data_IF_829507327445
#
_entry.id   IF_829507327445
#
_cell.length_a   1.000
_cell.length_b   1.000
_cell.length_c   1.000
_cell.angle_alpha   90.00
_cell.angle_beta   90.00
_cell.angle_gamma   90.00
#
_symmetry.space_group_name_H-M   'P 1'
#
loop_
_entity.id
_entity.type
_entity.pdbx_description
1 polymer ?
#
# COMPACT_ATOMS: atom_id res chain seq x y z
N UNK A 1 15.56 10.69 -5.20
CA UNK A 1 14.20 10.23 -4.58
C UNK A 1 15.16 8.49 -4.05
N UNK A 2 14.28 7.98 -2.79
CA UNK A 2 14.85 7.13 -2.52
C UNK A 2 14.71 5.52 -2.87
N UNK A 3 13.58 5.40 -4.06
CA UNK A 3 13.38 4.49 -4.85
C UNK A 3 14.17 4.75 -6.03
N UNK A 4 15.01 5.62 -6.73
CA UNK A 4 15.99 5.55 -7.75
C UNK A 4 17.48 5.46 -7.14
N UNK A 5 17.66 5.76 -5.64
CA UNK A 5 18.57 5.24 -5.01
C UNK A 5 18.60 4.03 -5.05
N UNK A 6 18.12 3.16 -4.42
CA UNK A 6 18.00 1.53 -4.32
C UNK A 6 18.01 0.87 -5.50
N UNK A 7 17.52 1.25 -6.38
CA UNK A 7 17.78 0.81 -7.92
C UNK A 7 18.90 0.92 -8.33
N UNK A 8 19.75 2.19 -7.69
CA UNK A 8 20.97 1.87 -8.42
C UNK A 8 22.05 0.79 -7.85
N UNK A 9 22.05 0.87 -6.10
CA UNK A 9 22.23 0.21 -5.47
C UNK A 9 22.20 -1.28 -5.96
N UNK A 10 20.73 -1.81 -6.13
CA UNK A 10 20.39 -3.14 -6.62
C UNK A 10 21.29 -3.28 -8.08
N UNK A 11 21.00 -2.44 -9.45
CA UNK A 11 22.18 -2.81 -10.22
C UNK A 11 23.50 -2.88 -9.84
N UNK A 12 24.27 -2.12 -8.95
CA UNK A 12 26.05 -2.45 -8.37
C UNK A 12 25.69 -3.68 -7.72
N UNK A 13 24.53 -4.41 -7.20
CA UNK A 13 24.88 -5.57 -6.52
C UNK A 13 25.13 -6.73 -7.17
N UNK A 14 24.17 -6.32 -8.54
CA UNK A 14 23.39 -7.43 -9.19
C UNK A 14 22.37 -8.41 -8.64
N UNK A 15 22.07 -9.76 -9.11
CA UNK A 15 20.52 -10.17 -9.19
C UNK A 15 20.70 -11.31 -7.82
N UNK A 16 22.33 -11.47 -7.74
CA UNK A 16 22.24 -12.92 -6.39
C UNK A 16 22.33 -12.60 -4.87
N UNK A 17 22.49 -11.20 -4.68
CA UNK A 17 22.77 -10.65 -3.47
C UNK A 17 21.82 -10.61 -2.61
N UNK A 18 21.79 -10.96 -1.26
CA UNK A 18 20.90 -10.79 -0.17
C UNK A 18 20.43 -9.25 -0.28
N UNK A 19 18.61 -9.33 -0.60
CA UNK A 19 18.15 -7.99 -0.96
C UNK A 19 18.41 -7.05 0.19
N UNK A 20 18.74 -7.23 1.39
CA UNK A 20 19.02 -6.73 2.70
C UNK A 20 20.01 -6.02 2.68
N UNK A 21 21.14 -6.21 1.86
CA UNK A 21 22.16 -5.15 1.43
C UNK A 21 21.60 -3.99 0.56
N UNK A 22 20.24 -3.99 0.13
CA UNK A 22 19.76 -3.04 -0.63
C UNK A 22 19.15 -1.70 0.73
N UNK A 23 18.96 -2.22 1.86
CA UNK A 23 18.98 -1.20 3.31
C UNK A 23 17.31 -1.62 3.66
N UNK A 24 17.55 -0.80 4.81
CA UNK A 24 16.33 -0.98 6.03
C UNK A 24 15.12 -1.29 4.73
N UNK A 25 14.02 -2.43 5.12
CA UNK A 25 12.60 -2.19 4.82
C UNK A 25 11.60 -0.73 4.83
N UNK A 26 11.61 -0.24 3.75
CA UNK A 26 10.61 1.02 3.81
C UNK A 26 9.05 0.11 3.60
N UNK A 27 8.31 0.94 4.88
CA UNK A 27 6.72 0.78 4.45
C UNK A 27 5.98 2.17 4.17
N UNK A 28 5.26 2.07 3.41
CA UNK A 28 4.75 3.21 2.96
C UNK A 28 3.41 3.19 3.21
N UNK A 29 2.87 3.72 4.57
CA UNK A 29 1.15 3.40 5.10
C UNK A 29 0.70 5.11 3.91
N UNK A 30 -0.25 4.82 3.41
CA UNK A 30 -0.83 5.19 2.58
C UNK A 30 -2.32 5.02 3.40
N UNK A 31 -3.24 6.50 3.99
CA UNK A 31 -4.10 6.26 4.69
C UNK A 31 -5.24 7.61 3.96
N UNK A 32 -5.96 7.22 3.62
CA UNK A 32 -7.15 8.30 2.64
C UNK A 32 -6.67 8.55 1.68
N UNK A 33 -6.32 7.67 0.59
CA UNK A 33 -4.93 7.74 -0.91
C UNK A 33 -6.58 8.54 -2.13
N UNK A 34 -7.91 8.70 -1.50
CA UNK A 34 -8.65 9.29 -2.48
C UNK A 34 -8.58 10.57 -2.23
N UNK A 35 -8.42 11.38 -1.06
CA UNK A 35 -7.82 12.59 -0.57
C UNK A 35 -6.91 12.99 -0.99
N UNK A 36 -6.34 12.45 -0.78
CA UNK A 36 -4.51 12.48 -0.93
C UNK A 36 -4.06 12.65 -2.58
N UNK A 37 -4.32 11.88 -3.66
CA UNK A 37 -4.33 12.25 -4.78
C UNK A 37 -5.28 13.55 -5.41
N UNK A 38 -6.34 13.70 -5.21
CA UNK A 38 -7.41 14.67 -4.89
C UNK A 38 -6.28 16.01 -4.97
N UNK A 39 -5.46 16.17 -3.53
CA UNK A 39 -4.85 17.44 -3.41
C UNK A 39 -3.81 17.73 -4.30
N UNK A 40 -3.17 16.36 -4.83
CA UNK A 40 -1.62 16.47 -5.02
C UNK A 40 -2.06 17.34 -6.69
N UNK A 41 -3.18 16.48 -7.19
CA UNK A 41 -3.37 16.68 -8.27
C UNK A 41 -4.07 18.43 -8.76
N UNK A 42 -4.65 18.36 -7.93
CA UNK A 42 -5.08 20.00 -7.36
C UNK A 42 -3.85 20.93 -7.19
N UNK A 43 -3.10 20.94 -6.44
CA UNK A 43 -1.41 21.54 -5.74
C UNK A 43 -0.43 21.77 -7.32
N UNK A 44 -0.60 20.02 -8.07
CA UNK A 44 0.51 20.93 -8.99
C UNK A 44 -0.69 21.69 -10.06
N UNK A 45 -1.71 21.43 -10.41
CA UNK A 45 -2.44 22.16 -11.36
C UNK A 45 -2.57 23.51 -10.93
N UNK A 46 -2.40 24.22 -10.02
CA UNK A 46 -2.08 25.41 -9.67
C UNK A 46 -0.43 25.64 -9.77
N UNK A 47 0.31 24.46 -9.43
CA UNK A 47 1.96 25.35 -8.94
C UNK A 47 2.58 24.93 -10.91
N UNK A 48 2.19 24.31 -11.39
CA UNK A 48 2.91 23.60 -12.63
C UNK A 48 3.11 24.80 -13.63
N UNK A 49 4.27 24.48 -13.85
CA UNK A 49 4.50 25.70 -15.59
C UNK A 49 4.64 25.01 -16.60
N UNK A 50 4.45 25.65 -17.81
CA UNK A 50 4.93 25.10 -19.11
C UNK A 50 6.10 24.32 -19.05
N UNK A 51 6.29 22.64 -19.24
CA UNK A 51 7.10 22.00 -19.39
C UNK A 51 7.26 20.90 -18.48
N UNK A 52 6.69 21.27 -17.22
CA UNK A 52 6.36 20.66 -15.85
C UNK A 52 5.04 19.39 -16.72
N UNK A 53 5.85 18.24 -16.21
CA UNK A 53 5.08 16.89 -15.74
C UNK A 53 3.31 17.17 -15.65
N UNK A 54 2.77 16.41 -16.09
CA UNK A 54 0.81 16.37 -16.20
C UNK A 54 0.63 15.54 -15.10
N UNK A 55 1.29 15.00 -14.27
CA UNK A 55 1.41 14.39 -13.39
C UNK A 55 1.92 14.29 -12.36
N UNK A 56 1.58 14.62 -11.07
CA UNK A 56 2.02 14.95 -9.73
C UNK A 56 4.01 13.41 -9.61
N UNK A 57 4.52 14.35 -9.43
CA UNK A 57 5.64 13.28 -9.14
C UNK A 57 6.09 12.36 -8.06
N UNK A 58 4.79 12.70 -6.68
CA UNK A 58 5.01 11.78 -5.94
C UNK A 58 4.21 10.77 -5.96
N UNK A 59 3.03 10.99 -7.28
CA UNK A 59 1.72 9.98 -7.75
C UNK A 59 2.53 8.79 -8.95
N UNK A 60 3.59 9.60 -9.77
CA UNK A 60 4.29 8.49 -10.30
C UNK A 60 5.60 7.76 -9.66
N UNK A 61 6.54 8.36 -8.31
CA UNK A 61 7.15 7.49 -7.44
C UNK A 61 5.93 6.65 -7.36
N UNK A 62 4.84 6.98 -6.50
CA UNK A 62 4.09 5.56 -5.55
C UNK A 62 3.75 4.76 -6.79
N UNK A 63 3.53 4.89 -8.23
CA UNK A 63 3.58 3.73 -9.66
C UNK A 63 4.42 2.70 -9.32
N UNK A 64 5.61 3.81 -9.38
CA UNK A 64 7.29 3.11 -9.52
C UNK A 64 7.28 1.90 -8.68
N UNK A 65 7.18 2.28 -7.24
CA UNK A 65 7.19 1.62 -6.06
C UNK A 65 6.12 0.12 -5.83
N UNK A 66 4.73 0.27 -6.46
CA UNK A 66 3.82 -0.69 -6.83
C UNK A 66 4.40 -1.66 -7.73
N UNK A 67 4.93 -1.39 -8.85
CA UNK A 67 5.50 -1.91 -9.34
C UNK A 67 6.96 -2.79 -9.33
N UNK A 68 7.58 -2.28 -8.71
CA UNK A 68 8.92 -2.64 -8.67
C UNK A 68 9.67 -2.60 -7.39
N UNK A 69 8.89 -1.82 -6.50
CA UNK A 69 9.27 -1.82 -4.72
C UNK A 69 9.24 -2.84 -4.02
N UNK A 70 9.23 -4.00 -4.78
CA UNK A 70 9.21 -5.95 -4.28
C UNK A 70 10.71 -5.72 -4.02
N UNK A 71 11.55 -5.72 -4.85
CA UNK A 71 12.80 -5.92 -5.33
C UNK A 71 13.71 -4.84 -4.25
N UNK A 72 13.30 -4.05 -4.14
CA UNK A 72 13.95 -2.55 -3.44
C UNK A 72 13.37 -2.64 -2.08
N UNK A 73 12.76 -3.56 -1.56
CA UNK A 73 12.30 -3.56 -0.45
C UNK A 73 11.48 -2.38 0.45
N UNK A 74 10.95 -1.93 -0.38
CA UNK A 74 9.96 -0.66 -0.43
C UNK A 74 8.53 -1.42 -0.44
N UNK A 75 7.33 -1.57 0.04
CA UNK A 75 6.47 -1.90 0.55
C UNK A 75 5.04 -0.66 0.62
N UNK A 76 4.28 -0.97 0.12
CA UNK A 76 3.07 0.05 0.34
C UNK A 76 1.87 -0.82 1.02
N UNK A 77 1.27 -0.03 2.22
CA UNK A 77 0.30 -0.14 3.09
C UNK A 77 -0.75 0.33 2.52
N UNK A 78 -1.85 0.26 1.52
CA UNK A 78 -2.93 1.03 1.51
C UNK A 78 -4.55 0.85 2.53
N UNK A 79 -4.53 1.84 3.34
CA UNK A 79 -5.89 1.84 4.02
C UNK A 79 -6.91 2.92 3.38
N UNK A 80 -8.22 2.14 3.30
CA UNK A 80 -9.34 2.87 2.28
C UNK A 80 -10.60 2.45 2.45
N UNK A 81 -11.61 3.19 3.17
CA UNK A 81 -13.05 3.15 2.68
C UNK A 81 -13.60 2.25 1.56
N UNK A 82 -12.64 2.85 0.24
CA UNK A 82 -13.21 2.68 -1.24
C UNK A 82 -11.65 2.31 -1.69
N UNK A 83 -10.87 1.34 -2.27
CA UNK A 83 -10.07 1.37 -2.96
C UNK A 83 -10.25 1.43 -4.40
N UNK A 84 -11.19 2.50 -5.13
CA UNK A 84 -11.09 2.31 -6.50
C UNK A 84 -10.10 2.93 -7.19
N UNK A 85 -10.17 2.21 -8.13
CA UNK A 85 -9.02 2.34 -9.37
C UNK A 85 -8.68 3.47 -9.52
N UNK A 86 -9.16 4.18 -9.92
CA UNK A 86 -8.74 5.69 -9.88
C UNK A 86 -8.11 6.22 -8.88
N UNK A 87 -8.58 6.27 -7.57
CA UNK A 87 -7.45 6.70 -6.17
C UNK A 87 -5.89 5.97 -6.73
N UNK A 88 -5.73 5.07 -7.21
CA UNK A 88 -4.60 3.90 -7.14
C UNK A 88 -4.07 4.43 -8.43
N UNK A 89 -4.15 4.81 -9.31
CA UNK A 89 -4.15 5.07 -10.39
C UNK A 89 -4.31 4.25 -12.12
N UNK A 90 -5.13 3.48 -11.50
CA UNK A 90 -5.71 2.77 -12.57
C UNK A 90 -6.04 1.45 -12.06
N UNK A 91 -6.74 0.26 -12.91
CA UNK A 91 -7.06 -1.15 -12.65
C UNK A 91 -5.47 -2.16 -12.21
N UNK A 92 -4.65 -1.57 -12.70
CA UNK A 92 -3.45 -2.34 -13.21
C UNK A 92 -2.25 -1.85 -11.77
N UNK A 93 -2.43 -0.60 -11.66
CA UNK A 93 -2.00 -0.51 -9.66
C UNK A 93 -2.32 -0.65 -9.03
N UNK A 94 -3.73 -1.45 -8.98
CA UNK A 94 -4.36 -1.96 -7.90
C UNK A 94 -4.32 -3.73 -8.07
N UNK A 95 -3.97 -4.19 -8.94
CA UNK A 95 -3.43 -5.89 -9.28
C UNK A 95 -2.08 -5.84 -8.38
N UNK A 96 -1.19 -4.49 -8.08
CA UNK A 96 0.10 -4.89 -7.39
C UNK A 96 -0.08 -5.14 -6.35
N UNK A 97 -1.23 -4.82 -5.20
CA UNK A 97 -1.24 -5.62 -3.74
C UNK A 97 -1.93 -7.47 -3.61
N UNK A 98 -0.55 -7.72 -3.94
CA UNK A 98 -1.01 -9.20 -3.55
C UNK A 98 -1.82 -9.63 -2.49
N UNK A 99 -2.03 -8.73 -1.01
CA UNK A 99 -2.58 -9.19 0.12
C UNK A 99 -3.59 -7.81 0.09
N UNK A 100 -4.88 -8.56 0.08
CA UNK A 100 -6.31 -7.42 0.24
C UNK A 100 -6.58 -7.56 2.09
N UNK A 101 -6.89 -7.18 2.97
CA UNK A 101 -7.82 -7.52 4.12
C UNK A 101 -8.74 -6.16 3.96
N UNK A 102 -10.19 -7.40 3.84
CA UNK A 102 -11.60 -6.93 4.20
C UNK A 102 -12.25 -6.99 4.96
N UNK A 103 -12.66 -5.98 5.50
CA UNK A 103 -13.75 -5.79 7.04
C UNK A 103 -14.93 -5.38 6.33
N UNK A 104 -16.08 -5.78 6.77
CA UNK A 104 -17.03 -5.55 6.54
C UNK A 104 -17.62 -4.74 5.46
N UNK A 105 -17.17 -5.87 4.12
CA UNK A 105 -17.53 -5.44 2.91
C UNK A 105 -18.80 -5.29 2.22
N UNK A 106 -18.92 -4.72 1.23
CA UNK A 106 -20.47 -5.36 0.41
C UNK A 106 -19.86 -6.08 -0.47
N UNK A 107 -20.67 -7.06 -1.38
CA UNK A 107 -20.65 -7.70 -2.56
C UNK A 107 -20.09 -6.97 -3.67
N UNK A 108 -20.29 -5.57 -3.82
CA UNK A 108 -19.44 -5.12 -4.69
C UNK A 108 -17.72 -4.97 -4.93
N UNK A 109 -17.66 -4.58 -3.32
CA UNK A 109 -16.19 -4.53 -2.58
C UNK A 109 -15.65 -5.59 -2.94
N UNK A 110 -16.54 -6.32 -2.61
CA UNK A 110 -15.46 -8.29 -3.51
C UNK A 110 -15.56 -8.43 -4.42
N UNK A 111 -16.64 -8.07 -5.20
CA UNK A 111 -16.16 -8.41 -6.41
C UNK A 111 -15.32 -7.56 -7.20
N UNK A 112 -14.94 -6.27 -6.68
CA UNK A 112 -14.11 -4.86 -7.03
C UNK A 112 -12.60 -5.50 -6.91
N UNK A 113 -12.55 -6.01 -5.82
CA UNK A 113 -11.10 -5.96 -4.96
C UNK A 113 -10.71 -7.34 -4.15
N UNK A 114 -11.59 -8.38 -4.78
CA UNK A 114 -11.45 -10.65 -4.67
C UNK A 114 -11.98 -11.46 -5.34
N UNK A 115 -12.44 -10.86 -6.93
CA UNK A 115 -12.55 -11.43 -7.82
C UNK A 115 -12.82 -12.98 -7.51
N UNK A 116 -11.42 -12.87 -7.76
CA UNK A 116 -10.39 -14.18 -7.74
C UNK A 116 -10.81 -15.38 -6.69
N UNK A 117 -12.03 -14.90 -5.76
CA UNK A 117 -12.31 -15.69 -4.93
C UNK A 117 -13.58 -16.01 -4.80
N UNK A 118 -14.41 -17.33 -5.61
CA UNK A 118 -15.80 -17.96 -5.49
C UNK A 118 -16.35 -18.95 -4.81
N UNK A 119 -17.38 -18.86 -4.19
CA UNK A 119 -18.02 -17.55 -3.66
C UNK A 119 -17.32 -17.03 -2.94
N UNK A 120 -18.03 -15.73 -2.71
CA UNK A 120 -17.64 -14.74 -1.67
C UNK A 120 -17.94 -15.17 -0.08
N UNK A 121 -17.25 -15.32 0.65
CA UNK A 121 -17.61 -15.95 2.15
C UNK A 121 -18.69 -14.19 2.73
N UNK A 122 -20.06 -14.75 3.64
CA UNK A 122 -20.45 -13.94 4.20
C UNK A 122 -19.81 -12.71 4.99
N UNK A 123 -20.08 -11.78 4.61
CA UNK A 123 -19.81 -10.79 5.38
C UNK A 123 -19.99 -10.58 6.57
N UNK A 124 -19.72 -10.39 7.83
CA UNK A 124 -20.22 -10.21 9.01
C UNK A 124 -20.26 -8.84 9.96
N UNK A 125 -20.81 -8.95 10.95
CA UNK A 125 -21.01 -7.55 11.75
C UNK A 125 -19.72 -7.39 13.05
N UNK A 126 -19.10 -8.43 13.16
CA UNK A 126 -18.20 -8.89 14.19
C UNK A 126 -17.59 -7.36 14.24
N UNK A 127 -16.72 -6.78 15.03
CA UNK A 127 -15.68 -6.32 15.11
C UNK A 127 -14.48 -6.59 15.23
N UNK A 128 -13.76 -6.37 13.95
CA UNK A 128 -12.41 -6.89 13.85
C UNK A 128 -12.18 -8.28 12.91
N UNK A 129 -13.55 -8.73 12.87
CA UNK A 129 -13.27 -9.84 11.88
C UNK A 129 -13.29 -9.08 10.57
N UNK A 130 -11.90 -9.98 9.69
CA UNK A 130 -11.95 -9.67 8.42
C UNK A 130 -11.39 -10.69 7.48
N UNK A 131 -11.60 -10.79 6.04
CA UNK A 131 -10.22 -11.95 5.51
C UNK A 131 -9.53 -11.32 4.52
N UNK A 132 -8.90 -12.08 4.79
CA UNK A 132 -7.66 -11.53 4.53
C UNK A 132 -7.39 -13.00 3.01
N UNK A 133 -7.45 -11.85 2.06
CA UNK A 133 -7.32 -12.88 0.58
C UNK A 133 -5.78 -12.38 -0.01
N UNK A 134 -5.35 -13.65 -0.23
CA UNK A 134 -3.84 -13.64 -0.79
C UNK A 134 -3.89 -14.98 -1.85
N UNK A 135 -3.14 -14.92 -3.00
CA UNK A 135 -2.70 -16.10 -3.95
C UNK A 135 -4.10 -16.60 -4.19
N UNK A 136 -5.38 -16.25 -4.72
CA UNK A 136 -6.61 -16.87 -4.84
C UNK A 136 -7.48 -17.56 -3.93
N UNK A 137 -7.13 -17.55 -2.59
CA UNK A 137 -7.30 -17.67 -1.47
C UNK A 137 -7.76 -16.70 -0.50
N UNK A 138 -9.05 -17.31 0.14
CA UNK A 138 -9.05 -16.21 1.35
C UNK A 138 -9.48 -17.01 2.69
N UNK A 139 -8.72 -16.14 4.00
CA UNK A 139 -8.67 -16.54 5.10
C UNK A 139 -9.37 -15.49 6.26
N UNK A 140 -10.47 -16.10 7.01
CA UNK A 140 -10.83 -15.62 7.87
C UNK A 140 -10.13 -15.12 8.98
N UNK A 141 -9.29 -13.99 9.06
CA UNK A 141 -9.12 -13.24 10.78
C UNK A 141 -9.53 -12.67 11.78
N UNK A 142 -9.60 -12.58 12.91
CA UNK A 142 -9.96 -11.97 13.96
C UNK A 142 -8.50 -10.70 14.23
N UNK A 143 -8.29 -9.12 14.15
CA UNK A 143 -7.69 -8.23 13.74
C UNK A 143 -7.75 -8.12 15.49
N UNK A 144 -6.85 -7.46 16.09
CA UNK A 144 -6.51 -7.41 17.50
C UNK A 144 -7.35 -5.95 17.67
N UNK A 145 -7.80 -5.90 18.87
CA UNK A 145 -8.27 -4.38 19.44
C UNK A 145 -7.42 -4.27 20.35
N UNK A 146 -6.92 -2.81 20.16
CA UNK A 146 -6.44 -1.80 20.83
C UNK A 146 -7.43 -0.97 20.82
N UNK A 147 -7.63 -0.22 22.05
CA UNK A 147 -7.83 1.29 22.75
C UNK A 147 -6.64 2.54 22.14
N UNK A 148 -7.02 3.47 22.04
CA UNK A 148 -6.31 4.27 21.45
C UNK A 148 -5.12 4.59 22.56
N UNK A 149 -5.27 4.50 23.56
CA UNK A 149 -3.69 4.72 24.70
C UNK A 149 -3.08 3.20 24.40
N UNK A 150 -3.52 2.16 24.59
CA UNK A 150 -2.72 0.93 24.03
C UNK A 150 -1.90 0.95 23.03
N UNK A 151 -2.63 1.62 21.77
CA UNK A 151 -2.15 1.80 20.75
C UNK A 151 -0.74 2.70 20.54
N UNK A 152 -1.22 3.83 21.12
CA UNK A 152 0.09 5.03 21.29
C UNK A 152 0.70 4.24 22.79
N UNK A 153 1.01 3.62 23.66
CA UNK A 153 1.64 2.95 24.47
C UNK A 153 2.65 1.74 23.38
N UNK A 154 1.52 1.09 22.48
CA UNK A 154 2.68 -0.02 21.91
C UNK A 154 3.68 0.36 20.57
N UNK A 155 2.81 2.12 20.19
CA UNK A 155 3.85 2.61 19.05
C UNK A 155 4.95 3.52 19.65
N UNK A 156 5.16 3.39 21.03
CA UNK A 156 6.49 4.49 21.39
C UNK A 156 7.02 3.30 22.33
N UNK A 157 6.60 1.83 21.92
CA UNK A 157 7.75 0.99 22.52
C UNK A 157 8.83 0.50 21.79
N UNK A 158 8.55 1.04 20.70
CA UNK A 158 9.91 0.95 19.66
C UNK A 158 11.15 1.32 20.11
N UNK A 159 12.25 0.75 19.82
CA UNK A 159 14.06 1.48 19.93
C UNK A 159 13.93 1.86 18.13
N UNK A 160 14.78 3.03 18.53
CA UNK A 160 14.69 4.26 17.29
C UNK A 160 15.93 3.21 16.94
N UNK A 161 15.36 3.44 15.04
CA UNK A 161 16.15 2.20 13.87
C UNK A 161 17.44 2.68 14.02
N UNK A 162 17.37 3.97 14.58
CA UNK A 162 19.17 4.33 14.49
C UNK A 162 20.11 3.92 15.43
N UNK A 163 19.78 3.15 16.23
CA UNK A 163 20.33 2.41 17.34
C UNK A 163 20.82 0.54 16.90
N UNK A 164 20.40 0.34 15.64
CA UNK A 164 20.90 -1.19 14.88
C UNK A 164 21.62 -1.48 13.64
#
# INVERSE_FOLDING_TARGET
MEGRRRTRIADELGIDVDPKAIGPRVLILLEEVNATMKQLARYLEKTRESGDPKVSPAVDALNEILYMGRQLRMHVLLVAQSATARALGGPEAREQFSTRILARYSVNAWRMLASEVHPPPKSTKQHGRAQVVSGGSDREAQVLFFTETEAREWATTGKNAAAA
#
